data_IF_712839520306
#
_entry.id   IF_712839520306
#
_cell.length_a   1.000
_cell.length_b   1.000
_cell.length_c   1.000
_cell.angle_alpha   90.00
_cell.angle_beta   90.00
_cell.angle_gamma   90.00
#
_symmetry.space_group_name_H-M   'P 1'
#
loop_
_entity.id
_entity.type
_entity.pdbx_description
1 polymer ?
#
# COMPACT_ATOMS: atom_id res chain seq x y z
N UNK A 1 -0.17 1.62 -30.75
CA UNK A 1 1.11 1.20 -29.93
C UNK A 1 0.93 2.80 -28.94
N UNK A 2 0.67 3.87 -29.93
CA UNK A 2 0.84 5.32 -29.45
C UNK A 2 0.31 5.73 -28.85
N UNK A 3 -0.97 4.98 -29.29
CA UNK A 3 -2.35 5.80 -28.43
C UNK A 3 -2.95 4.64 -27.27
N UNK A 4 -1.99 3.51 -27.05
CA UNK A 4 -2.26 3.05 -25.65
C UNK A 4 -1.70 3.35 -24.95
N UNK A 5 -0.20 3.78 -25.05
CA UNK A 5 1.05 4.41 -24.25
C UNK A 5 0.24 5.69 -23.10
N UNK A 6 -0.27 6.93 -24.43
CA UNK A 6 -0.70 7.94 -24.08
C UNK A 6 -1.89 7.55 -22.97
N UNK A 7 -3.17 6.84 -23.12
CA UNK A 7 -4.02 6.50 -22.54
C UNK A 7 -3.50 5.93 -21.17
N UNK A 8 -2.68 5.65 -21.49
CA UNK A 8 -2.15 4.47 -19.74
C UNK A 8 -1.57 5.70 -19.01
N UNK A 9 -0.75 6.38 -19.52
CA UNK A 9 -0.24 7.55 -18.85
C UNK A 9 -1.29 8.56 -18.19
N UNK A 10 -2.38 9.05 -18.89
CA UNK A 10 -3.24 9.49 -18.77
C UNK A 10 -4.09 9.48 -17.53
N UNK A 11 -4.68 7.62 -17.64
CA UNK A 11 -4.86 7.33 -16.41
C UNK A 11 -4.24 7.11 -15.02
N UNK A 12 -2.87 6.99 -15.08
CA UNK A 12 -1.62 7.11 -14.17
C UNK A 12 -1.78 8.50 -13.41
N UNK A 13 -1.67 9.71 -14.34
CA UNK A 13 -2.35 10.96 -13.96
C UNK A 13 -2.97 11.37 -12.75
N UNK A 14 -4.71 10.53 -13.56
CA UNK A 14 -5.74 10.70 -13.12
C UNK A 14 -5.74 9.66 -11.60
N UNK A 15 -5.36 8.69 -11.57
CA UNK A 15 -5.22 8.13 -10.70
C UNK A 15 -4.35 8.24 -9.69
N UNK A 16 -3.26 8.99 -9.50
CA UNK A 16 -2.45 10.00 -8.78
C UNK A 16 -2.91 11.02 -8.57
N UNK A 17 -4.04 11.85 -9.35
CA UNK A 17 -4.39 13.20 -8.58
C UNK A 17 -5.45 12.75 -7.86
N UNK A 18 -6.47 11.27 -8.11
CA UNK A 18 -7.28 10.94 -7.34
C UNK A 18 -7.00 10.39 -5.56
N UNK A 19 -5.56 9.43 -5.81
CA UNK A 19 -4.96 8.96 -4.82
C UNK A 19 -4.12 9.81 -4.33
N UNK A 20 -3.88 11.50 -4.58
CA UNK A 20 -3.59 12.13 -3.42
C UNK A 20 -4.36 13.55 -3.16
N UNK A 21 -5.37 13.26 -3.94
CA UNK A 21 -6.67 13.81 -3.06
C UNK A 21 -7.76 13.25 -2.37
N UNK A 22 -7.56 11.82 -2.00
CA UNK A 22 -8.83 11.23 -1.30
C UNK A 22 -8.68 11.41 0.23
N UNK A 23 -8.11 12.26 1.14
CA UNK A 23 -7.49 12.62 2.19
C UNK A 23 -8.46 14.33 2.69
N UNK A 24 -8.99 15.34 1.08
CA UNK A 24 -8.97 16.11 1.48
C UNK A 24 -10.30 16.79 2.11
N UNK A 25 -11.61 15.26 1.49
CA UNK A 25 -12.83 15.07 2.83
C UNK A 25 -12.27 15.33 3.52
N UNK A 26 -11.61 14.58 4.60
CA UNK A 26 -11.42 14.07 5.83
C UNK A 26 -10.59 15.27 6.74
N UNK A 27 -10.41 16.18 5.96
CA UNK A 27 -9.52 18.16 6.55
C UNK A 27 -10.81 18.54 6.60
N UNK A 28 -12.09 18.64 5.72
CA UNK A 28 -13.07 19.55 5.87
C UNK A 28 -14.07 19.19 7.05
N UNK A 29 -14.21 18.29 7.45
CA UNK A 29 -14.92 17.44 8.52
C UNK A 29 -14.23 17.37 9.72
N UNK A 30 -14.42 18.91 10.44
CA UNK A 30 -13.72 19.48 11.90
C UNK A 30 -14.59 18.51 12.75
N UNK A 31 -15.80 18.26 12.47
CA UNK A 31 -16.97 17.78 13.82
C UNK A 31 -15.70 16.31 14.07
N UNK A 32 -15.48 15.47 13.15
CA UNK A 32 -14.95 14.06 13.17
C UNK A 32 -13.19 14.04 13.75
N UNK A 33 -13.23 13.37 14.78
CA UNK A 33 -11.83 12.50 14.75
C UNK A 33 -11.66 12.07 13.69
N UNK A 34 -9.58 12.07 13.64
CA UNK A 34 -9.49 11.44 12.20
C UNK A 34 -9.35 9.91 12.54
N UNK A 35 -9.53 9.43 13.19
CA UNK A 35 -9.86 7.49 13.39
C UNK A 35 -11.38 7.52 13.22
N UNK A 36 -12.60 8.38 13.31
CA UNK A 36 -13.36 8.48 13.21
C UNK A 36 -14.11 8.17 11.35
N UNK A 37 -13.35 9.11 10.58
CA UNK A 37 -12.72 9.61 9.30
C UNK A 37 -12.82 8.40 8.85
N UNK A 38 -11.72 7.79 9.36
CA UNK A 38 -10.71 6.51 9.14
C UNK A 38 -11.50 4.83 8.46
N UNK A 39 -11.92 5.05 9.99
CA UNK A 39 -13.24 4.25 10.41
C UNK A 39 -13.78 3.41 9.06
N UNK A 40 -14.75 4.71 8.92
CA UNK A 40 -15.85 4.79 8.05
C UNK A 40 -15.59 4.50 6.52
N UNK A 41 -14.52 4.96 6.29
CA UNK A 41 -13.76 5.02 4.92
C UNK A 41 -13.17 3.98 4.70
N UNK A 42 -12.63 3.11 5.51
CA UNK A 42 -12.43 1.54 5.70
C UNK A 42 -13.59 0.57 5.34
N UNK A 43 -14.37 0.92 6.37
CA UNK A 43 -15.55 0.02 6.22
C UNK A 43 -16.28 0.00 4.68
N UNK A 44 -16.27 1.58 3.66
CA UNK A 44 -16.96 1.34 2.80
C UNK A 44 -16.15 1.16 1.73
N UNK A 45 -14.85 1.83 1.49
CA UNK A 45 -13.90 1.57 0.79
C UNK A 45 -12.95 -0.09 0.56
N UNK A 46 -13.23 -0.81 1.64
CA UNK A 46 -11.99 -2.25 1.48
C UNK A 46 -12.99 -3.20 2.24
N UNK A 47 -14.30 -3.00 2.75
CA UNK A 47 -15.20 -3.84 2.60
C UNK A 47 -16.41 -3.82 1.84
N UNK A 48 -17.52 -2.85 1.96
CA UNK A 48 -18.75 -2.48 1.02
C UNK A 48 -18.47 -2.44 -0.15
N UNK A 49 -17.45 -1.78 -0.68
CA UNK A 49 -17.32 -1.37 -1.92
C UNK A 49 -17.10 -2.55 -2.85
N UNK A 50 -15.91 -3.49 -2.61
CA UNK A 50 -15.21 -4.07 -3.40
C UNK A 50 -16.47 -5.74 -3.03
N UNK A 51 -17.04 -6.06 -1.90
CA UNK A 51 -17.96 -6.94 -2.07
C UNK A 51 -19.08 -6.58 -3.25
N UNK A 52 -19.77 -5.47 -2.66
CA UNK A 52 -20.92 -5.06 -3.83
C UNK A 52 -20.18 -5.67 -4.98
N UNK A 53 -18.88 -4.43 -6.08
CA UNK A 53 -18.23 -4.89 -7.01
C UNK A 53 -18.49 -6.67 -7.29
N UNK A 54 -17.53 -6.97 -6.62
CA UNK A 54 -17.22 -8.57 -6.75
C UNK A 54 -18.85 -9.54 -6.76
N UNK A 55 -20.12 -9.24 -5.99
CA UNK A 55 -21.06 -9.66 -5.77
C UNK A 55 -21.57 -9.54 -7.68
N UNK A 56 -21.55 -8.33 -8.54
CA UNK A 56 -22.01 -7.82 -8.96
C UNK A 56 -21.65 -8.59 -10.46
N UNK A 57 -19.88 -8.60 -10.71
CA UNK A 57 -19.33 -8.70 -11.76
C UNK A 57 -19.05 -10.24 -11.47
N UNK A 58 -18.38 -10.89 -10.74
CA UNK A 58 -18.24 -12.07 -10.34
C UNK A 58 -19.48 -13.65 -10.52
N UNK A 59 -19.70 -14.28 -11.72
CA UNK A 59 -20.67 -14.98 -11.33
C UNK A 59 -20.03 -16.16 -10.44
N UNK A 60 -20.77 -16.89 -9.53
CA UNK A 60 -20.91 -18.03 -8.74
C UNK A 60 -19.69 -17.99 -7.71
N UNK A 61 -19.69 -17.16 -7.43
CA UNK A 61 -18.52 -15.83 -6.41
C UNK A 61 -18.33 -17.84 -5.16
N UNK A 62 -19.48 -18.00 -4.65
CA UNK A 62 -19.36 -19.45 -3.97
C UNK A 62 -18.24 -19.97 -3.94
N UNK A 63 -18.49 -20.60 -5.19
CA UNK A 63 -17.81 -21.90 -6.10
C UNK A 63 -16.21 -21.61 -6.09
N UNK A 64 -15.75 -20.65 -6.61
CA UNK A 64 -14.43 -19.81 -6.13
C UNK A 64 -13.85 -20.03 -5.21
N UNK A 65 -14.76 -19.04 -3.87
CA UNK A 65 -14.10 -19.47 -2.47
C UNK A 65 -14.17 -20.89 -2.46
N UNK A 66 -14.70 -22.02 -2.26
CA UNK A 66 -15.23 -22.92 -1.67
C UNK A 66 -14.10 -23.47 -2.30
N UNK A 67 -13.63 -23.85 -3.62
CA UNK A 67 -12.88 -24.83 -3.94
C UNK A 67 -11.37 -24.14 -3.85
N UNK A 68 -10.44 -23.08 -3.58
CA UNK A 68 -9.64 -22.46 -3.51
C UNK A 68 -9.14 -22.31 -1.87
N UNK A 69 -9.68 -23.12 -0.33
CA UNK A 69 -10.05 -22.87 0.55
C UNK A 69 -8.72 -22.04 1.03
N UNK A 70 -7.58 -22.75 0.83
CA UNK A 70 -5.94 -22.77 1.88
C UNK A 70 -5.62 -21.01 0.71
N UNK A 71 -5.54 -20.36 -0.06
CA UNK A 71 -5.44 -19.50 -1.18
C UNK A 71 -6.30 -17.98 -0.22
N UNK A 72 -7.49 -18.59 -0.16
CA UNK A 72 -8.16 -17.66 0.57
C UNK A 72 -7.56 -17.60 2.22
N UNK A 73 -7.24 -18.30 2.91
CA UNK A 73 -6.74 -18.17 4.05
C UNK A 73 -5.42 -17.35 3.97
N UNK A 74 -4.58 -18.05 3.27
CA UNK A 74 -3.31 -17.62 2.73
C UNK A 74 -3.40 -15.94 2.59
N UNK A 75 -4.53 -15.34 1.90
CA UNK A 75 -4.97 -13.63 1.12
C UNK A 75 -5.40 -13.41 2.62
N UNK A 76 -6.10 -13.99 3.20
CA UNK A 76 -6.52 -13.10 4.43
C UNK A 76 -5.38 -12.96 5.39
N UNK A 77 -4.86 -13.73 5.69
CA UNK A 77 -3.18 -13.87 6.49
C UNK A 77 -2.74 -12.66 5.98
N UNK A 78 -2.50 -12.38 4.71
CA UNK A 78 -1.35 -11.44 4.26
C UNK A 78 -2.22 -9.90 4.79
N UNK A 79 -3.39 -10.37 4.45
CA UNK A 79 -4.70 -8.71 4.52
C UNK A 79 -4.72 -7.94 5.92
N UNK A 80 -4.49 -9.29 6.89
CA UNK A 80 -4.50 -8.80 8.18
C UNK A 80 -2.78 -8.21 8.56
N UNK A 81 -2.09 -8.91 8.02
CA UNK A 81 -0.48 -8.10 8.28
C UNK A 81 -0.62 -6.55 7.65
N UNK A 82 -1.40 -6.69 6.24
CA UNK A 82 -1.49 -5.24 5.85
C UNK A 82 -2.69 -4.07 6.55
N UNK A 83 -3.05 -4.60 6.80
CA UNK A 83 -4.14 -3.80 8.14
C UNK A 83 -3.24 -3.36 9.16
N UNK A 84 -2.49 -4.02 9.86
CA UNK A 84 -1.59 -4.13 11.14
C UNK A 84 -0.90 -3.03 10.34
N UNK A 85 -0.18 -2.53 9.20
CA UNK A 85 0.07 -1.95 8.71
C UNK A 85 0.06 -0.69 9.01
N UNK A 86 -1.21 -0.93 8.16
CA UNK A 86 -2.21 0.56 7.96
C UNK A 86 -2.34 1.24 9.35
N UNK A 87 -2.55 0.36 10.26
CA UNK A 87 -3.11 1.15 11.92
C UNK A 87 -1.13 1.76 12.15
N UNK A 88 0.03 0.90 12.24
CA UNK A 88 1.35 1.51 12.24
C UNK A 88 1.30 2.57 11.24
N UNK A 89 0.56 2.53 9.92
CA UNK A 89 0.53 3.81 8.83
C UNK A 89 0.16 5.51 9.72
N UNK A 90 -0.77 5.36 10.47
CA UNK A 90 -1.76 6.31 10.82
C UNK A 90 -0.72 6.83 12.23
N UNK A 91 -0.36 5.69 13.05
CA UNK A 91 0.64 6.40 14.32
C UNK A 91 1.69 6.59 14.14
N UNK A 92 2.14 6.36 12.67
CA UNK A 92 3.60 6.77 12.44
C UNK A 92 3.92 8.12 11.98
N UNK A 93 2.31 8.84 11.60
CA UNK A 93 2.25 10.19 11.31
C UNK A 93 1.45 10.91 12.39
N UNK A 94 0.93 10.17 13.32
CA UNK A 94 0.76 11.06 14.81
C UNK A 94 2.03 11.28 14.88
N UNK A 95 3.01 10.47 15.64
CA UNK A 95 4.41 10.69 15.92
C UNK A 95 5.08 11.21 15.74
N UNK A 96 6.08 11.25 14.17
CA UNK A 96 6.43 12.19 13.25
C UNK A 96 5.89 13.34 12.50
N UNK A 97 4.70 13.48 12.34
CA UNK A 97 4.17 14.47 11.32
C UNK A 97 4.29 13.41 9.93
N UNK A 98 3.15 14.07 9.28
CA UNK A 98 3.06 13.92 7.85
C UNK A 98 4.82 14.00 7.07
N UNK A 99 5.33 14.77 6.94
CA UNK A 99 6.46 15.18 6.33
C UNK A 99 7.23 14.40 6.30
N UNK A 100 7.33 13.26 7.54
CA UNK A 100 8.44 13.10 7.91
C UNK A 100 8.29 11.74 7.93
N UNK A 101 7.18 10.92 8.24
CA UNK A 101 6.54 9.85 8.39
C UNK A 101 6.28 9.41 6.99
N UNK A 102 5.90 10.16 6.12
CA UNK A 102 5.14 9.32 4.69
C UNK A 102 6.96 8.98 3.61
N UNK A 103 7.38 9.64 3.72
CA UNK A 103 8.69 9.36 2.87
C UNK A 103 9.65 8.33 3.39
N UNK A 104 9.26 8.29 4.77
CA UNK A 104 10.18 6.78 5.02
C UNK A 104 8.93 5.86 5.06
N UNK A 105 7.74 5.74 5.58
CA UNK A 105 7.55 4.51 4.99
C UNK A 105 7.01 3.99 3.48
N UNK A 106 6.33 4.72 2.92
CA UNK A 106 6.62 5.00 1.07
C UNK A 106 7.75 4.36 0.75
N UNK A 107 8.96 5.12 1.00
CA UNK A 107 10.39 4.73 0.58
C UNK A 107 10.23 3.27 0.75
N UNK A 108 10.30 2.55 2.41
CA UNK A 108 10.65 1.58 2.77
C UNK A 108 9.20 0.51 2.01
N UNK A 109 8.15 0.33 1.89
CA UNK A 109 6.77 -0.35 1.31
C UNK A 109 7.44 -0.35 0.03
N UNK A 110 8.19 0.46 -1.10
CA UNK A 110 8.13 0.48 -2.28
C UNK A 110 9.68 -0.63 -2.49
N UNK A 111 10.85 -0.35 -1.46
CA UNK A 111 11.82 -1.51 -1.33
C UNK A 111 10.78 -2.52 -0.88
N UNK A 112 10.34 -2.95 0.44
CA UNK A 112 9.99 -4.30 0.18
C UNK A 112 9.25 -5.12 -0.26
N UNK A 113 8.41 -4.19 -0.68
CA UNK A 113 7.13 -4.32 -2.21
C UNK A 113 8.25 -5.21 -3.13
N UNK A 114 8.77 -4.27 -3.89
CA UNK A 114 9.76 -4.96 -4.89
C UNK A 114 10.83 -5.51 -4.85
N UNK A 115 11.81 -5.77 -3.99
CA UNK A 115 12.52 -6.64 -3.66
C UNK A 115 12.34 -7.99 -3.20
N UNK A 116 10.74 -7.92 -2.39
CA UNK A 116 10.68 -9.38 -1.70
C UNK A 116 10.24 -10.45 -2.62
N UNK A 117 9.25 -10.11 -3.91
CA UNK A 117 8.34 -10.85 -4.37
C UNK A 117 9.83 -12.00 -5.56
N UNK A 118 10.85 -10.56 -5.79
CA UNK A 118 12.23 -10.99 -7.00
C UNK A 118 13.18 -12.02 -6.00
N UNK A 119 13.09 -11.71 -4.76
CA UNK A 119 13.91 -12.76 -4.23
C UNK A 119 13.35 -13.65 -3.39
N UNK A 120 12.31 -13.95 -3.71
CA UNK A 120 11.38 -15.32 -2.79
C UNK A 120 10.83 -16.31 -4.78
N UNK A 121 10.45 -15.65 -5.10
CA UNK A 121 10.53 -16.16 -7.06
C UNK A 121 11.36 -16.60 -7.74
N UNK A 122 12.24 -15.38 -7.92
CA UNK A 122 13.47 -15.48 -9.16
C UNK A 122 14.56 -14.84 -8.74
N UNK A 123 15.37 -15.15 -7.59
CA UNK A 123 16.89 -14.48 -6.91
C UNK A 123 17.70 -14.17 -8.00
N UNK A 124 17.45 -15.27 -9.17
CA UNK A 124 18.91 -15.16 -10.40
C UNK A 124 18.52 -13.66 -11.34
N UNK A 125 17.42 -13.25 -10.63
CA UNK A 125 16.70 -11.62 -11.48
C UNK A 125 16.95 -10.60 -11.38
N UNK A 126 17.67 -10.83 -10.04
CA UNK A 126 18.66 -9.66 -9.25
C UNK A 126 19.93 -9.37 -9.79
N UNK A 127 20.65 -10.04 -10.78
CA UNK A 127 21.70 -10.29 -11.25
C UNK A 127 22.05 -9.97 -12.66
N UNK A 128 20.56 -9.81 -12.93
CA UNK A 128 20.43 -9.32 -14.68
C UNK A 128 20.81 -7.36 -15.16
N UNK A 129 20.73 -7.14 -15.88
CA UNK A 129 21.20 -5.92 -16.39
C UNK A 129 19.86 -4.81 -15.38
N UNK A 130 18.28 -5.69 -15.74
CA UNK A 130 17.20 -4.93 -15.20
C UNK A 130 17.38 -4.94 -13.74
N UNK A 131 17.52 -6.22 -13.24
CA UNK A 131 17.93 -5.78 -11.30
C UNK A 131 18.94 -5.52 -10.63
N UNK A 132 20.18 -5.33 -11.60
CA UNK A 132 21.19 -3.78 -11.14
C UNK A 132 20.28 -2.48 -11.16
N UNK A 133 19.08 -2.36 -12.23
CA UNK A 133 19.04 -0.96 -11.52
C UNK A 133 18.01 -1.06 -10.92
N UNK A 134 17.31 -1.94 -10.18
CA UNK A 134 16.18 -2.15 -8.96
C UNK A 134 16.93 -1.97 -8.03
N UNK A 135 18.36 -2.92 -7.87
CA UNK A 135 19.15 -2.74 -6.81
C UNK A 135 20.00 -0.93 -6.26
N UNK A 136 19.91 -0.53 -7.91
CA UNK A 136 21.01 0.78 -7.60
C UNK A 136 19.68 2.15 -7.19
N UNK A 137 18.18 1.55 -7.94
CA UNK A 137 16.57 2.40 -7.50
C UNK A 137 16.71 2.43 -5.83
N UNK A 138 16.76 1.01 -5.33
CA UNK A 138 16.60 0.67 -4.02
C UNK A 138 17.42 0.94 -3.10
N UNK A 139 18.97 1.44 -3.30
CA UNK A 139 19.85 1.87 -2.56
C UNK A 139 19.49 3.20 -2.43
N UNK A 140 19.18 4.23 -3.66
CA UNK A 140 19.06 5.44 -3.63
C UNK A 140 17.89 6.00 -3.35
N UNK A 141 16.62 5.12 -2.90
CA UNK A 141 15.52 5.15 -2.00
C UNK A 141 16.03 5.09 -0.44
N UNK A 142 17.08 4.11 0.27
CA UNK A 142 17.22 3.66 1.26
C UNK A 142 18.27 5.04 1.84
N UNK A 143 19.26 5.79 0.90
CA UNK A 143 19.81 6.39 1.24
C UNK A 143 19.03 7.94 1.79
N UNK A 144 17.90 8.32 0.90
CA UNK A 144 16.78 8.66 1.18
C UNK A 144 16.07 8.76 2.14
N UNK A 145 15.68 7.78 2.29
CA UNK A 145 15.29 7.50 3.79
C UNK A 145 16.20 8.03 5.22
N UNK A 146 17.30 7.35 5.29
CA UNK A 146 18.32 7.54 5.97
C UNK A 146 18.28 9.00 5.78
N UNK A 147 18.71 9.93 5.28
CA UNK A 147 18.78 11.48 4.96
C UNK A 147 17.39 12.39 5.61
N UNK A 148 16.28 11.80 5.11
CA UNK A 148 15.11 12.23 6.11
C UNK A 148 15.13 12.02 7.68
N UNK A 149 15.58 10.66 7.66
CA UNK A 149 15.37 10.65 9.14
C UNK A 149 16.32 11.21 10.24
N UNK A 150 17.01 11.51 9.30
CA UNK A 150 19.07 12.43 10.21
C UNK A 150 17.92 13.86 10.06
N UNK A 151 17.28 14.38 8.96
CA UNK A 151 16.99 15.71 9.13
C UNK A 151 15.54 15.81 9.72
N UNK A 152 15.14 15.50 9.94
CA UNK A 152 13.71 14.53 11.30
C UNK A 152 14.43 14.78 12.62
N UNK A 153 15.32 14.25 12.90
CA UNK A 153 15.80 14.11 14.47
C UNK A 153 16.37 15.99 14.41
N UNK A 154 17.50 15.92 13.85
CA UNK A 154 17.70 17.80 13.56
C UNK A 154 16.82 18.55 14.12
N UNK A 155 15.63 18.19 12.98
CA UNK A 155 14.49 19.47 13.53
C UNK A 155 13.84 19.61 14.37
N UNK A 156 13.84 17.88 14.98
CA UNK A 156 12.39 17.75 16.53
C UNK A 156 13.98 18.42 17.39
N UNK A 157 14.95 18.01 17.45
CA UNK A 157 16.21 18.83 18.50
C UNK A 157 16.33 19.96 18.51
N UNK A 158 16.32 20.85 17.82
CA UNK A 158 16.11 22.24 17.67
C UNK A 158 14.39 22.81 17.69
N UNK A 159 13.49 22.45 17.65
CA UNK A 159 12.36 22.35 18.48
C UNK A 159 11.99 22.18 19.78
N UNK A 160 12.98 21.43 20.43
CA UNK A 160 12.74 21.10 21.81
C UNK A 160 13.51 22.43 22.78
N UNK A 161 14.64 23.46 21.46
CA UNK A 161 15.73 24.48 22.51
C UNK A 161 14.85 25.39 22.13
N UNK A 162 13.65 25.72 21.25
CA UNK A 162 13.79 27.05 21.08
C UNK A 162 11.67 27.12 21.89
N UNK A 163 10.90 26.31 22.22
CA UNK A 163 9.81 26.57 22.60
C UNK A 163 9.17 26.07 24.05
N UNK A 164 9.27 26.65 25.22
CA UNK A 164 8.97 26.57 26.60
C UNK A 164 7.94 26.07 26.87
N UNK A 165 7.05 25.87 25.79
CA UNK A 165 5.59 25.61 25.99
C UNK A 165 5.47 23.79 25.70
N UNK A 166 5.13 23.15 26.86
CA UNK A 166 4.47 21.92 26.62
C UNK A 166 4.14 21.06 25.34
N UNK A 167 5.25 20.52 24.77
CA UNK A 167 4.36 19.80 23.81
C UNK A 167 4.56 18.34 24.16
N UNK A 168 3.61 17.47 23.80
CA UNK A 168 3.42 15.94 24.47
C UNK A 168 4.34 15.21 23.92
N UNK A 169 5.76 14.95 24.69
CA UNK A 169 6.72 14.37 24.53
C UNK A 169 6.59 12.86 23.33
N UNK A 170 6.13 13.17 22.49
CA UNK A 170 6.29 12.60 21.22
C UNK A 170 7.60 11.80 21.00
N UNK A 171 7.90 10.53 21.65
CA UNK A 171 9.53 10.06 21.75
C UNK A 171 9.84 9.89 19.76
N UNK A 172 10.62 10.53 19.62
CA UNK A 172 11.02 10.45 18.09
C UNK A 172 11.29 8.61 17.83
N UNK A 173 12.00 8.49 18.79
CA UNK A 173 12.34 6.76 18.18
C UNK A 173 11.55 5.92 17.85
N UNK A 174 10.28 6.25 19.04
CA UNK A 174 9.05 5.04 18.95
C UNK A 174 8.35 5.68 18.11
N UNK A 175 8.02 6.48 16.96
CA UNK A 175 7.31 6.77 16.18
C UNK A 175 8.48 6.43 14.82
N UNK A 176 9.94 6.80 14.86
CA UNK A 176 10.68 5.97 13.93
C UNK A 176 9.87 4.35 13.89
N UNK A 177 10.28 3.68 15.01
CA UNK A 177 10.21 2.00 14.77
C UNK A 177 8.69 2.19 14.38
N UNK A 178 8.00 2.75 14.64
CA UNK A 178 6.22 2.37 13.93
C UNK A 178 6.55 2.89 12.81
N UNK A 179 6.93 3.48 12.63
CA UNK A 179 7.27 3.69 10.66
C UNK A 179 7.87 2.80 9.52
N UNK A 180 9.08 2.58 10.65
CA UNK A 180 9.89 1.07 10.07
C UNK A 180 8.96 -0.18 9.85
N UNK A 181 8.36 -0.47 11.30
CA UNK A 181 6.82 -1.34 11.07
C UNK A 181 6.15 -1.74 9.89
N UNK A 182 5.42 -0.01 9.90
CA UNK A 182 4.38 0.26 9.23
C UNK A 182 5.38 -0.32 7.07
N UNK A 183 6.71 0.29 6.97
CA UNK A 183 7.14 0.04 5.73
C UNK A 183 6.97 -1.12 5.72
N UNK A 184 7.09 -2.28 6.28
CA UNK A 184 7.52 -3.63 6.68
C UNK A 184 6.17 -4.20 6.15
N UNK A 185 5.08 -3.93 6.82
CA UNK A 185 4.18 -4.65 6.87
C UNK A 185 3.16 -4.11 5.86
N UNK A 186 2.98 -2.52 5.14
CA UNK A 186 2.63 -2.43 4.66
C UNK A 186 2.59 -2.95 2.97
N UNK A 187 3.95 -3.82 2.63
CA UNK A 187 3.68 -4.54 1.37
C UNK A 187 2.81 -5.97 1.63
N UNK A 188 2.62 -6.22 2.25
CA UNK A 188 2.37 -7.55 2.69
C UNK A 188 1.20 -7.55 1.97
N UNK A 189 0.26 -6.40 1.56
CA UNK A 189 -1.23 -6.44 0.32
C UNK A 189 -0.43 -6.82 -1.15
N UNK A 190 0.84 -6.66 -1.25
CA UNK A 190 1.50 -7.47 -2.98
C UNK A 190 1.30 -8.73 -2.35
N UNK A 191 2.21 -9.36 -1.48
CA UNK A 191 2.00 -10.86 -1.35
C UNK A 191 0.54 -11.49 -1.37
N UNK A 192 -0.53 -11.12 -0.59
CA UNK A 192 -1.81 -11.11 -1.07
C UNK A 192 -2.03 -11.49 -2.88
N UNK A 193 -1.96 -10.30 -3.72
CA UNK A 193 -2.31 -10.43 -4.86
C UNK A 193 -1.36 -11.36 -5.22
N UNK A 194 0.02 -11.68 -5.19
CA UNK A 194 0.57 -13.03 -5.58
C UNK A 194 0.29 -14.40 -5.36
N UNK A 195 -0.44 -14.35 -4.34
CA UNK A 195 -0.86 -15.50 -3.83
C UNK A 195 -2.38 -15.61 -3.76
N UNK A 196 -2.78 -14.87 -4.64
CA UNK A 196 -4.58 -14.88 -4.56
C UNK A 196 -4.74 -15.21 -6.19
N UNK A 197 -3.59 -14.78 -7.28
CA UNK A 197 -3.82 -15.67 -8.37
C UNK A 197 -4.79 -16.87 -9.10
N UNK A 198 -4.47 -17.77 -8.24
CA UNK A 198 -5.36 -18.84 -8.03
C UNK A 198 -6.69 -18.62 -7.93
N UNK A 199 -7.37 -17.49 -7.71
CA UNK A 199 -8.80 -16.87 -7.44
C UNK A 199 -9.04 -16.63 -8.67
N UNK A 200 -7.71 -15.44 -8.94
CA UNK A 200 -8.33 -14.50 -10.51
C UNK A 200 -8.32 -15.74 -11.51
N UNK A 201 -7.48 -16.62 -11.65
CA UNK A 201 -7.53 -17.63 -12.27
C UNK A 201 -8.87 -18.33 -12.48
N UNK A 202 -9.22 -18.45 -11.52
CA UNK A 202 -10.45 -19.84 -11.02
C UNK A 202 -12.03 -18.91 -11.66
N UNK A 203 -11.76 -17.62 -11.17
CA UNK A 203 -13.03 -16.70 -11.25
C UNK A 203 -13.42 -16.47 -12.62
N UNK A 204 -12.13 -16.09 -13.55
CA UNK A 204 -12.15 -16.30 -15.22
C UNK A 204 -12.62 -17.11 -15.91
N UNK A 205 -12.06 -18.51 -15.13
CA UNK A 205 -12.85 -19.84 -15.67
C UNK A 205 -14.31 -19.86 -15.64
N UNK A 206 -15.34 -19.18 -14.45
CA UNK A 206 -16.19 -19.21 -14.33
C UNK A 206 -17.04 -18.15 -14.83
N UNK A 207 -16.33 -17.18 -15.74
CA UNK A 207 -16.81 -16.38 -16.65
C UNK A 207 -16.81 -15.06 -16.18
N UNK A 208 -15.61 -14.82 -15.21
CA UNK A 208 -15.66 -13.18 -14.90
C UNK A 208 -14.98 -12.31 -15.65
N UNK A 209 -14.88 -11.16 -15.93
CA UNK A 209 -13.58 -10.84 -16.76
C UNK A 209 -12.56 -10.55 -16.05
N UNK A 210 -11.56 -10.56 -16.52
CA UNK A 210 -10.42 -10.54 -16.11
C UNK A 210 -9.94 -8.97 -15.18
N UNK A 211 -10.50 -8.04 -15.53
CA UNK A 211 -10.90 -6.93 -15.09
C UNK A 211 -10.97 -6.55 -13.50
N UNK A 212 -12.41 -7.59 -13.84
CA UNK A 212 -12.88 -7.43 -12.05
C UNK A 212 -12.58 -8.89 -11.08
N UNK A 213 -11.99 -9.93 -11.77
CA UNK A 213 -11.77 -11.35 -11.12
C UNK A 213 -10.35 -10.71 -9.82
N UNK A 214 -9.54 -9.51 -10.07
CA UNK A 214 -9.07 -9.32 -9.27
C UNK A 214 -9.15 -8.96 -7.94
N UNK A 215 -10.92 -8.30 -7.95
CA UNK A 215 -11.15 -7.80 -6.75
C UNK A 215 -11.45 -8.80 -5.98
N UNK A 216 -11.27 -9.71 -6.03
CA UNK A 216 -11.38 -11.46 -5.11
C UNK A 216 -10.71 -10.93 -4.04
N UNK A 217 -9.32 -10.24 -4.25
CA UNK A 217 -8.14 -10.16 -3.35
C UNK A 217 -7.73 -8.74 -3.10
N UNK A 218 -7.92 -7.90 -4.06
CA UNK A 218 -7.32 -6.60 -4.38
C UNK A 218 -8.64 -5.85 -4.18
N UNK A 219 -8.41 -4.44 -3.59
CA UNK A 219 -9.13 -3.32 -4.44
C UNK A 219 -8.24 -2.50 -5.54
N UNK A 220 -8.01 -2.39 -5.65
CA UNK A 220 -6.32 -2.08 -6.48
C UNK A 220 -6.51 -2.88 -8.15
N UNK A 221 -7.29 -2.92 -8.70
CA UNK A 221 -7.73 -3.06 -10.17
C UNK A 221 -6.71 -1.96 -11.16
N UNK A 222 -6.47 -1.24 -10.96
CA UNK A 222 -5.13 -0.30 -11.71
C UNK A 222 -3.92 -0.71 -12.38
N UNK A 223 -3.55 -2.09 -12.03
CA UNK A 223 -2.17 -2.48 -12.32
C UNK A 223 -2.63 -3.35 -13.69
N UNK A 224 -3.39 -3.65 -13.48
CA UNK A 224 -3.62 -5.10 -14.64
C UNK A 224 -3.95 -4.07 -16.14
N UNK A 225 -5.00 -2.85 -15.84
CA UNK A 225 -5.20 -2.20 -16.91
C UNK A 225 -4.09 -1.94 -17.39
N UNK A 226 -2.72 -1.45 -17.22
CA UNK A 226 -1.59 -1.41 -17.92
C UNK A 226 -0.84 -2.31 -18.81
N UNK A 227 -1.52 -3.74 -18.65
CA UNK A 227 -0.81 -4.82 -19.37
C UNK A 227 0.53 -4.86 -19.35
N UNK A 228 1.90 -5.16 -18.65
CA UNK A 228 3.14 -5.05 -18.75
C UNK A 228 3.00 -7.36 -18.88
N UNK A 229 3.40 -7.38 -19.90
CA UNK A 229 3.63 -9.17 -20.36
C UNK A 229 4.93 -8.61 -20.38
#
# INVERSE_FOLDING_TARGET
METTVISGFLLILLAGGCSGTFALPFKHNSLWKWENNWFIWSIIALLVAPWIMAFISIPDLGSVYAHESDTVLLVAFFGLLWGIGAILFGKGIDYLGVSLSLPIMQGLINVVGTLMPVILRNPSELLTPTGLKLLTGTVIILAGIIFFAIAGHNRDSKSRQTHSETPIKKNFRKGLIICLLAGIFGPMINFAFVYGAPLQEKAVATGASSLYACLLYTSDAADDLIGVD
#
